data_IF_411997537079
#
_entry.id   IF_411997537079
#
_cell.length_a   1.000
_cell.length_b   1.000
_cell.length_c   1.000
_cell.angle_alpha   90.00
_cell.angle_beta   90.00
_cell.angle_gamma   90.00
#
_symmetry.space_group_name_H-M   'P 1'
#
loop_
_entity.id
_entity.type
_entity.pdbx_description
1 polymer ?
#
# COMPACT_ATOMS: atom_id res chain seq x y z
N UNK A 1 66.45 -19.78 12.36
CA UNK A 1 66.03 -18.88 10.94
C UNK A 1 64.96 -19.79 10.66
N UNK A 2 63.80 -19.02 10.60
CA UNK A 2 63.07 -18.49 10.21
C UNK A 2 62.33 -18.75 8.96
N UNK A 3 61.24 -19.35 8.77
CA UNK A 3 60.21 -19.06 7.72
C UNK A 3 59.17 -20.60 7.80
N UNK A 4 58.04 -20.48 7.84
CA UNK A 4 56.73 -19.42 7.94
C UNK A 4 55.59 -20.37 7.80
N UNK A 5 54.49 -20.18 9.36
CA UNK A 5 53.36 -21.17 9.28
C UNK A 5 52.50 -20.16 8.09
N UNK A 6 52.33 -20.10 6.94
CA UNK A 6 51.04 -19.85 6.33
C UNK A 6 50.63 -20.41 5.35
N UNK A 7 50.08 -21.99 5.70
CA UNK A 7 49.08 -22.31 4.81
C UNK A 7 48.09 -23.54 5.21
N UNK A 8 47.52 -23.26 6.27
CA UNK A 8 46.61 -24.37 6.78
C UNK A 8 45.13 -23.56 6.80
N UNK A 9 44.84 -23.32 6.29
CA UNK A 9 43.10 -22.10 6.03
C UNK A 9 42.38 -22.37 4.96
N UNK A 10 42.60 -23.43 4.37
CA UNK A 10 41.64 -23.85 3.17
C UNK A 10 40.99 -25.07 4.17
N UNK A 11 39.93 -25.08 5.12
CA UNK A 11 39.05 -25.92 5.76
C UNK A 11 37.92 -25.66 4.71
N UNK A 12 38.03 -26.07 3.93
CA UNK A 12 36.69 -26.15 2.62
C UNK A 12 35.50 -26.79 3.67
N UNK A 13 34.29 -25.53 3.39
CA UNK A 13 32.83 -25.80 3.91
C UNK A 13 32.76 -26.71 2.85
N UNK A 14 31.75 -28.36 3.58
CA UNK A 14 31.21 -29.06 2.96
C UNK A 14 30.25 -29.03 2.16
N UNK A 15 30.59 -29.59 0.86
CA UNK A 15 29.56 -29.42 -0.31
C UNK A 15 28.27 -29.87 0.15
N UNK A 16 27.74 -30.76 1.20
CA UNK A 16 26.60 -31.13 1.55
C UNK A 16 26.20 -29.97 2.58
N UNK A 17 26.81 -29.10 3.14
CA UNK A 17 25.98 -27.83 4.40
C UNK A 17 25.47 -27.01 2.75
N UNK A 18 26.72 -26.81 1.43
CA UNK A 18 26.11 -25.51 0.98
C UNK A 18 24.79 -26.17 0.05
N UNK A 19 24.46 -27.44 -0.19
CA UNK A 19 23.49 -28.11 -0.44
C UNK A 19 22.42 -27.86 0.03
N UNK A 20 22.30 -28.32 1.87
CA UNK A 20 21.51 -27.59 2.76
C UNK A 20 20.82 -26.77 2.59
N UNK A 21 21.94 -25.65 2.70
CA UNK A 21 21.10 -24.17 2.79
C UNK A 21 20.77 -23.80 1.49
N UNK A 22 21.44 -24.25 0.46
CA UNK A 22 20.68 -24.27 -1.07
C UNK A 22 18.98 -24.68 -0.96
N UNK A 23 19.07 -26.21 0.06
CA UNK A 23 17.59 -26.51 0.00
C UNK A 23 16.57 -25.92 0.92
N UNK A 24 17.45 -25.03 1.83
CA UNK A 24 16.70 -24.13 2.83
C UNK A 24 16.46 -22.90 2.48
N UNK A 25 16.40 -22.33 1.30
CA UNK A 25 16.68 -21.16 0.54
C UNK A 25 15.87 -20.90 -0.47
N UNK A 26 15.63 -22.03 -1.19
CA UNK A 26 14.97 -22.18 -1.99
C UNK A 26 13.40 -22.39 -2.25
N UNK A 27 12.81 -22.78 -1.21
CA UNK A 27 11.52 -22.96 -0.75
C UNK A 27 10.70 -21.00 -0.77
N UNK A 28 11.56 -20.43 0.14
CA UNK A 28 11.56 -19.07 0.67
C UNK A 28 11.61 -18.25 -0.54
N UNK A 29 12.07 -17.89 -1.20
CA UNK A 29 12.49 -17.87 -3.18
C UNK A 29 11.42 -17.75 -3.93
N UNK A 30 11.30 -19.19 -3.85
CA UNK A 30 9.74 -19.60 -5.04
C UNK A 30 8.49 -19.19 -4.14
N UNK A 31 8.57 -19.08 -3.04
CA UNK A 31 6.99 -18.71 -2.27
C UNK A 31 6.87 -17.05 -2.36
N UNK A 32 8.15 -16.19 -2.30
CA UNK A 32 7.89 -15.03 -3.06
C UNK A 32 7.84 -14.75 -4.63
N UNK A 33 7.50 -15.63 -5.05
CA UNK A 33 7.28 -15.59 -6.78
C UNK A 33 6.09 -16.01 -7.06
N UNK A 34 5.07 -16.78 -6.13
CA UNK A 34 3.71 -17.06 -6.09
C UNK A 34 2.67 -16.11 -5.79
N UNK A 35 3.21 -15.02 -5.08
CA UNK A 35 2.32 -13.78 -4.25
C UNK A 35 1.50 -13.38 -5.30
N UNK A 36 -0.07 -13.98 -5.27
CA UNK A 36 -1.15 -13.69 -6.17
C UNK A 36 -1.16 -12.49 -6.42
N UNK A 37 -1.17 -11.45 -7.53
CA UNK A 37 -1.13 -10.69 -7.83
C UNK A 37 -2.51 -9.65 -7.01
N UNK A 38 -2.97 -9.05 -5.94
CA UNK A 38 -4.48 -8.78 -5.32
C UNK A 38 -4.46 -7.43 -6.34
N UNK A 39 -5.03 -7.11 -7.45
CA UNK A 39 -5.01 -6.17 -8.06
C UNK A 39 -5.72 -4.93 -7.05
N UNK A 40 -4.73 -3.70 -6.49
CA UNK A 40 -5.83 -2.89 -5.82
C UNK A 40 -6.34 -2.14 -6.60
N UNK A 41 -7.47 -1.81 -6.93
CA UNK A 41 -8.12 -0.75 -7.48
C UNK A 41 -8.03 0.57 -7.08
N UNK A 42 -7.44 1.22 -8.21
CA UNK A 42 -6.70 2.70 -8.19
C UNK A 42 -7.77 3.74 -7.77
N UNK A 43 -7.64 4.42 -7.15
CA UNK A 43 -8.68 5.78 -6.69
C UNK A 43 -9.01 6.82 -8.10
N UNK A 44 -8.29 6.13 -8.80
CA UNK A 44 -8.18 7.06 -10.44
C UNK A 44 -9.27 6.19 -11.46
N UNK A 45 -9.49 4.83 -11.30
CA UNK A 45 -9.87 4.24 -11.69
C UNK A 45 -11.33 3.92 -11.07
N UNK A 46 -11.53 4.41 -9.73
CA UNK A 46 -12.82 4.69 -8.96
C UNK A 46 -13.82 5.80 -9.84
N UNK A 47 -12.59 6.90 -9.65
CA UNK A 47 -12.80 8.31 -10.01
C UNK A 47 -13.73 8.43 -11.72
N UNK A 48 -13.17 7.63 -12.42
CA UNK A 48 -13.39 7.19 -13.56
C UNK A 48 -14.62 6.45 -14.08
N UNK A 49 -14.99 5.68 -13.17
CA UNK A 49 -16.01 4.75 -13.10
C UNK A 49 -17.19 6.02 -12.50
N UNK A 50 -16.96 6.74 -11.11
CA UNK A 50 -17.95 7.80 -11.02
C UNK A 50 -18.17 8.47 -12.01
N UNK A 51 -17.26 9.31 -12.91
CA UNK A 51 -17.53 9.65 -14.09
C UNK A 51 -18.12 8.84 -15.09
N UNK A 52 -18.21 7.82 -15.72
CA UNK A 52 -18.93 6.93 -16.46
C UNK A 52 -20.28 6.49 -15.85
N UNK A 53 -20.64 6.74 -14.73
CA UNK A 53 -21.89 6.76 -14.29
C UNK A 53 -23.11 7.79 -14.01
N UNK A 54 -21.94 8.76 -13.94
CA UNK A 54 -22.77 10.50 -14.24
C UNK A 54 -23.19 10.65 -15.83
N UNK A 55 -22.27 10.28 -16.21
CA UNK A 55 -22.70 10.27 -17.60
C UNK A 55 -24.14 9.62 -18.40
N UNK A 56 -23.86 8.08 -17.58
CA UNK A 56 -25.40 7.30 -17.68
C UNK A 56 -26.74 7.50 -17.55
N UNK A 57 -26.23 8.48 -16.05
CA UNK A 57 -27.65 8.86 -15.54
C UNK A 57 -27.93 10.28 -15.85
N UNK A 58 -26.94 11.21 -16.60
CA UNK A 58 -27.51 11.88 -17.69
C UNK A 58 -28.45 11.19 -19.11
N UNK A 59 -28.00 10.54 -19.67
CA UNK A 59 -28.72 9.83 -20.76
C UNK A 59 -30.08 9.42 -20.50
N UNK A 60 -30.08 9.00 -19.26
CA UNK A 60 -31.11 8.06 -18.40
C UNK A 60 -32.48 9.18 -18.39
N UNK A 61 -31.92 10.51 -17.78
CA UNK A 61 -32.82 11.44 -17.43
C UNK A 61 -33.44 11.95 -18.79
N UNK A 62 -32.37 12.40 -19.88
CA UNK A 62 -33.09 12.63 -21.40
C UNK A 62 -34.15 11.56 -21.55
N UNK A 63 -33.84 10.01 -21.70
CA UNK A 63 -34.98 9.43 -22.19
C UNK A 63 -35.90 9.44 -21.27
N UNK A 64 -35.72 9.54 -19.73
CA UNK A 64 -37.09 10.15 -19.04
C UNK A 64 -37.73 11.17 -19.29
N UNK A 65 -37.28 12.20 -19.54
CA UNK A 65 -37.84 13.39 -20.28
C UNK A 65 -38.99 13.30 -21.60
N UNK A 66 -37.96 12.80 -22.52
CA UNK A 66 -38.60 12.21 -23.54
C UNK A 66 -39.86 11.33 -23.77
N UNK A 67 -39.89 10.19 -23.01
CA UNK A 67 -41.33 9.57 -23.05
C UNK A 67 -42.18 10.05 -21.98
N UNK A 68 -41.82 11.05 -20.98
CA UNK A 68 -42.94 11.59 -20.34
C UNK A 68 -43.48 12.67 -21.04
N UNK A 69 -42.70 13.08 -21.78
CA UNK A 69 -43.01 14.28 -23.39
C UNK A 69 -44.04 13.41 -23.95
N UNK A 70 -43.84 11.85 -24.28
CA UNK A 70 -44.69 11.16 -25.35
C UNK A 70 -45.76 10.36 -24.62
N UNK A 71 -45.84 10.80 -22.83
CA UNK A 71 -46.97 10.11 -22.47
C UNK A 71 -48.05 11.33 -22.26
N UNK A 72 -47.55 12.48 -22.48
CA UNK A 72 -48.34 13.51 -22.14
C UNK A 72 -49.12 14.05 -23.70
N UNK A 73 -48.66 13.19 -24.69
CA UNK A 73 -49.56 13.14 -26.01
C UNK A 73 -50.63 11.98 -26.35
N UNK A 74 -50.19 10.85 -25.84
CA UNK A 74 -51.37 9.76 -26.25
C UNK A 74 -51.89 9.11 -25.15
N UNK A 75 -52.96 8.37 -25.89
CA UNK A 75 -54.13 7.77 -25.03
C UNK A 75 -53.66 5.99 -24.42
N UNK A 76 -54.34 4.64 -25.28
CA UNK A 76 -53.79 3.84 -24.54
C UNK A 76 -52.47 3.17 -24.45
N UNK A 77 -51.59 3.42 -25.01
CA UNK A 77 -49.78 2.88 -24.93
C UNK A 77 -49.67 3.77 -23.80
N UNK A 78 -50.42 4.33 -22.88
CA UNK A 78 -49.71 5.29 -21.33
C UNK A 78 -49.40 4.34 -20.76
N UNK A 79 -49.86 2.60 -20.59
CA UNK A 79 -49.15 1.90 -19.54
C UNK A 79 -47.63 1.08 -20.16
N UNK A 80 -47.52 0.85 -21.40
CA UNK A 80 -46.47 0.76 -21.65
C UNK A 80 -45.32 1.59 -21.59
N UNK A 81 -45.48 2.96 -22.17
CA UNK A 81 -44.96 3.68 -21.43
C UNK A 81 -44.44 4.01 -19.98
N UNK A 82 -45.56 3.82 -19.27
CA UNK A 82 -44.96 4.28 -17.83
C UNK A 82 -44.10 3.33 -17.43
N UNK A 83 -44.13 1.78 -17.93
CA UNK A 83 -43.57 0.87 -17.53
C UNK A 83 -42.24 1.47 -17.70
N UNK A 84 -41.87 1.20 -18.87
CA UNK A 84 -40.80 1.86 -19.64
C UNK A 84 -40.01 2.81 -18.87
N UNK A 85 -40.41 4.29 -18.25
CA UNK A 85 -40.46 4.86 -17.82
C UNK A 85 -40.09 4.51 -15.89
N UNK A 86 -40.43 3.58 -15.53
CA UNK A 86 -40.03 3.08 -14.06
C UNK A 86 -39.20 2.01 -14.37
N UNK A 87 -39.31 1.37 -15.19
CA UNK A 87 -37.78 0.68 -15.19
C UNK A 87 -36.33 1.65 -15.73
N UNK A 88 -36.71 2.92 -16.26
CA UNK A 88 -35.50 3.71 -16.18
C UNK A 88 -34.83 4.15 -14.90
N UNK A 89 -36.54 4.82 -14.49
CA UNK A 89 -35.79 5.19 -13.31
C UNK A 89 -35.65 4.77 -12.05
N UNK A 90 -36.03 2.86 -12.26
CA UNK A 90 -35.28 2.16 -11.21
C UNK A 90 -33.64 1.99 -11.89
N UNK A 91 -33.57 1.84 -12.83
CA UNK A 91 -31.80 1.81 -13.25
C UNK A 91 -31.57 3.60 -12.91
N UNK A 92 -31.87 4.71 -13.15
CA UNK A 92 -31.12 5.70 -12.59
C UNK A 92 -30.89 5.63 -10.76
N UNK A 93 -32.56 5.12 -10.43
CA UNK A 93 -31.62 4.69 -8.85
C UNK A 93 -30.83 3.79 -8.43
N UNK A 94 -30.89 2.72 -8.89
CA UNK A 94 -29.62 1.54 -8.81
C UNK A 94 -28.12 2.34 -9.27
N UNK A 95 -28.24 3.32 -10.44
CA UNK A 95 -26.98 4.12 -10.74
C UNK A 95 -26.45 5.02 -9.31
N UNK A 96 -27.60 5.74 -8.95
CA UNK A 96 -26.95 6.49 -7.90
C UNK A 96 -26.20 5.78 -6.55
N UNK A 97 -27.35 4.88 -6.59
CA UNK A 97 -26.44 3.99 -5.24
C UNK A 97 -24.88 3.54 -4.99
N UNK A 98 -25.18 2.83 -6.65
CA UNK A 98 -23.64 2.81 -6.72
C UNK A 98 -22.51 3.78 -7.06
N UNK A 99 -23.08 4.89 -7.09
CA UNK A 99 -22.35 5.81 -7.01
C UNK A 99 -21.90 6.00 -5.30
N UNK A 100 -23.26 6.44 -4.65
CA UNK A 100 -22.79 6.87 -3.05
C UNK A 100 -21.49 5.89 -2.61
N UNK A 101 -21.82 4.32 -3.10
CA UNK A 101 -21.08 2.97 -2.62
C UNK A 101 -19.81 3.80 -3.40
N UNK A 102 -19.35 3.81 -4.13
CA UNK A 102 -17.77 3.83 -5.02
C UNK A 102 -17.49 5.54 -4.05
N UNK A 103 -17.81 6.54 -4.30
CA UNK A 103 -17.85 7.23 -3.08
C UNK A 103 -17.08 7.37 -1.69
N UNK A 104 -18.48 6.47 -0.79
CA UNK A 104 -17.99 5.70 0.33
C UNK A 104 -16.43 5.02 1.14
N UNK A 105 -16.66 4.29 -0.55
CA UNK A 105 -14.90 3.53 -0.90
C UNK A 105 -13.78 4.50 -0.76
N UNK A 106 -13.93 5.89 -1.70
CA UNK A 106 -12.85 6.37 -1.99
C UNK A 106 -12.63 7.12 -0.50
N UNK A 107 -13.93 7.67 -0.05
CA UNK A 107 -13.82 7.96 1.69
C UNK A 107 -13.00 7.58 2.49
N UNK A 108 -13.32 5.80 2.48
CA UNK A 108 -12.75 4.60 3.56
C UNK A 108 -11.22 4.83 3.05
N UNK A 109 -10.76 4.74 1.75
CA UNK A 109 -9.43 4.49 1.50
C UNK A 109 -8.88 6.00 1.91
N UNK A 110 -9.68 6.97 1.73
CA UNK A 110 -8.53 8.31 1.56
C UNK A 110 -8.43 8.34 3.21
N UNK A 111 -9.11 8.09 4.55
CA UNK A 111 -8.63 7.63 6.03
C UNK A 111 -7.88 6.83 6.06
N UNK A 112 -7.67 5.67 5.40
CA UNK A 112 -7.17 4.84 5.94
C UNK A 112 -5.06 5.38 4.84
N UNK A 113 -5.74 5.61 4.02
CA UNK A 113 -3.99 6.98 3.76
C UNK A 113 -3.34 8.07 4.84
N UNK A 114 -4.57 8.40 5.03
CA UNK A 114 -4.35 9.58 6.57
C UNK A 114 -3.92 8.56 7.72
N UNK A 115 -4.65 7.72 8.20
CA UNK A 115 -3.87 6.67 9.43
C UNK A 115 -2.37 6.10 9.08
N UNK A 116 -1.96 5.36 7.71
CA UNK A 116 -0.96 5.23 7.47
C UNK A 116 -0.16 6.38 7.44
N UNK A 117 -0.27 7.52 6.95
CA UNK A 117 0.62 8.86 6.95
C UNK A 117 0.99 9.05 8.05
N UNK A 118 0.39 8.85 9.16
CA UNK A 118 0.42 9.31 10.66
C UNK A 118 1.37 8.02 10.89
N UNK A 119 1.22 6.85 10.83
CA UNK A 119 1.60 6.04 11.43
C UNK A 119 3.62 5.80 10.69
N UNK A 120 3.34 6.20 9.68
CA UNK A 120 4.71 6.34 8.89
C UNK A 120 5.77 7.47 9.61
N UNK A 121 5.04 8.99 10.09
CA UNK A 121 5.48 10.06 11.07
C UNK A 121 5.85 9.50 12.01
N UNK A 122 5.10 8.68 12.95
CA UNK A 122 5.56 8.27 14.19
C UNK A 122 6.65 7.22 14.11
N UNK A 123 6.53 6.40 13.30
CA UNK A 123 7.89 5.46 12.87
C UNK A 123 9.35 6.29 12.69
N UNK A 124 9.27 7.13 11.72
CA UNK A 124 10.44 8.38 11.69
C UNK A 124 10.90 8.50 12.59
N UNK A 125 10.07 9.05 13.49
CA UNK A 125 10.22 10.21 14.56
C UNK A 125 11.29 8.79 15.60
N UNK A 126 11.13 8.09 15.90
CA UNK A 126 11.31 6.78 16.41
C UNK A 126 12.33 6.33 16.17
N UNK A 127 12.31 5.80 14.38
CA UNK A 127 13.65 6.00 13.95
C UNK A 127 15.04 7.07 14.42
N UNK A 128 14.89 8.23 14.14
CA UNK A 128 15.40 9.20 14.69
C UNK A 128 15.88 9.42 15.81
N UNK A 129 15.51 9.02 17.04
CA UNK A 129 15.22 9.08 18.08
C UNK A 129 16.41 8.19 18.47
N UNK A 130 15.93 7.10 18.25
CA UNK A 130 16.72 5.48 18.47
C UNK A 130 18.33 5.82 17.89
N UNK A 131 18.36 6.39 16.36
CA UNK A 131 19.67 6.70 15.73
C UNK A 131 20.30 8.04 16.58
N UNK A 132 19.66 8.84 17.23
CA UNK A 132 20.23 9.31 18.00
C UNK A 132 20.48 9.08 19.25
N UNK A 133 20.01 7.97 19.82
CA UNK A 133 20.56 7.51 21.33
C UNK A 133 21.62 7.24 20.88
N UNK A 134 21.72 6.12 19.87
CA UNK A 134 22.91 5.10 19.56
C UNK A 134 24.23 6.00 19.16
N UNK A 135 23.85 7.24 18.46
CA UNK A 135 25.23 8.17 18.34
C UNK A 135 25.43 9.11 19.77
N UNK A 136 24.68 9.26 20.58
CA UNK A 136 24.85 9.27 21.76
C UNK A 136 26.06 8.83 23.27
N UNK A 137 25.15 7.38 22.71
CA UNK A 137 26.05 6.20 23.21
C UNK A 137 27.78 6.26 22.97
N UNK A 138 27.39 6.14 21.32
CA UNK A 138 29.01 6.11 21.02
C UNK A 138 30.20 7.53 21.24
N UNK A 139 29.35 8.36 21.15
CA UNK A 139 30.02 9.54 22.11
C UNK A 139 30.52 9.73 23.39
N UNK A 140 29.55 8.97 23.94
CA UNK A 140 30.30 8.72 25.61
C UNK A 140 31.05 7.92 25.53
N UNK A 141 31.06 6.82 24.54
CA UNK A 141 32.09 5.77 24.68
C UNK A 141 33.66 6.29 24.25
N UNK A 142 33.65 6.78 23.34
CA UNK A 142 34.70 7.68 22.56
C UNK A 142 35.40 8.64 24.04
N UNK A 143 34.19 9.60 24.00
CA UNK A 143 35.02 10.42 26.03
C UNK A 143 35.47 9.35 26.97
N UNK A 144 34.65 8.74 27.47
CA UNK A 144 35.50 7.72 28.17
C UNK A 144 36.96 7.33 28.05
N UNK A 145 36.75 6.56 26.58
CA UNK A 145 38.33 6.12 25.96
C UNK A 145 39.04 7.26 26.08
N UNK A 146 38.91 8.48 25.81
CA UNK A 146 39.72 9.31 25.97
C UNK A 146 40.17 9.92 27.08
N UNK A 147 39.54 10.28 28.40
CA UNK A 147 39.64 10.25 29.66
C UNK A 147 40.98 9.33 29.84
N UNK A 148 40.23 8.00 30.26
CA UNK A 148 40.99 6.65 30.29
C UNK A 148 42.41 6.80 29.63
N UNK A 149 42.85 7.29 28.45
CA UNK A 149 43.83 7.09 28.14
C UNK A 149 45.12 8.13 28.11
N UNK A 150 44.55 9.78 28.57
CA UNK A 150 45.27 10.91 29.24
C UNK A 150 45.82 10.68 30.31
N UNK A 151 44.62 9.84 31.43
CA UNK A 151 44.96 9.32 32.83
C UNK A 151 45.86 8.26 32.50
N UNK A 152 46.22 8.10 31.76
CA UNK A 152 47.18 6.31 32.22
C UNK A 152 48.80 7.51 31.90
N UNK A 153 48.53 8.00 30.45
CA UNK A 153 49.86 8.58 29.84
C UNK A 153 50.10 10.19 31.19
N UNK A 154 49.52 10.69 31.84
CA UNK A 154 49.77 11.38 33.11
C UNK A 154 50.28 11.08 34.18
N UNK A 155 49.26 10.01 34.61
CA UNK A 155 49.25 9.29 35.99
C UNK A 155 50.76 8.51 35.72
N UNK A 156 51.86 8.91 35.07
CA UNK A 156 53.04 7.33 35.27
C UNK A 156 54.08 8.76 35.07
N UNK A 157 54.20 9.81 36.13
CA UNK A 157 55.22 10.10 36.58
C UNK A 157 55.01 10.68 38.07
#
# INVERSE_FOLDING_TARGET
MHKNSFNKIEKTIPSTAIMAIMFLILPIFFFSLVAPYVSAQSVDELKKEIADFNAKIKALEAEISQYESQLNEIGSDKQTLQKAIKELDISRKKLLTNIQITQNQIYSTTLQIQELGEEIIDKKDRIENDTNAVASAIRGINEIESKSMIEAVLGYD
#
